data_IF_351420639767
#
_entry.id   IF_351420639767
#
_cell.length_a   1.000
_cell.length_b   1.000
_cell.length_c   1.000
_cell.angle_alpha   90.00
_cell.angle_beta   90.00
_cell.angle_gamma   90.00
#
_symmetry.space_group_name_H-M   'P 1'
#
loop_
_entity.id
_entity.type
_entity.pdbx_description
1 polymer ?
#
# COMPACT_ATOMS: atom_id res chain seq x y z
N UNK A 1 -2.67 59.52 -7.93
CA UNK A 1 -2.64 58.12 -7.05
C UNK A 1 -2.00 59.47 -5.64
N UNK A 2 -3.20 58.79 -4.53
CA UNK A 2 -3.10 60.05 -3.71
C UNK A 2 -1.63 59.80 -2.48
N UNK A 3 -0.88 60.70 -2.14
CA UNK A 3 0.47 60.50 -1.18
C UNK A 3 0.04 59.51 0.17
N UNK A 4 -0.92 59.45 0.42
CA UNK A 4 -1.66 58.61 1.64
C UNK A 4 -1.19 56.70 0.86
N UNK A 5 -1.56 56.50 -0.42
CA UNK A 5 -0.98 54.92 -0.90
C UNK A 5 0.91 54.62 -1.06
N UNK A 6 1.37 55.77 -1.18
CA UNK A 6 2.69 55.74 -1.23
C UNK A 6 3.25 55.60 0.34
N UNK A 7 2.67 56.70 1.12
CA UNK A 7 3.20 56.01 2.67
C UNK A 7 2.67 55.02 3.05
N UNK A 8 1.86 54.28 2.85
CA UNK A 8 1.53 52.67 3.23
C UNK A 8 2.15 51.63 3.00
N UNK A 9 2.41 51.85 1.35
CA UNK A 9 3.35 50.99 0.64
C UNK A 9 4.60 51.00 1.04
N UNK A 10 5.38 52.12 1.43
CA UNK A 10 6.75 52.52 1.90
C UNK A 10 6.40 51.85 3.37
N UNK A 11 5.58 51.68 4.31
CA UNK A 11 5.62 51.27 5.55
C UNK A 11 5.41 49.56 5.87
N UNK A 12 4.70 49.70 4.80
CA UNK A 12 4.59 47.84 5.05
C UNK A 12 5.89 47.32 3.98
N UNK A 13 6.70 47.82 3.34
CA UNK A 13 7.97 47.23 2.87
C UNK A 13 8.84 47.52 3.72
N UNK A 14 8.85 48.27 4.73
CA UNK A 14 9.96 48.41 5.74
C UNK A 14 9.45 47.42 7.05
N UNK A 15 8.45 47.60 6.98
CA UNK A 15 8.09 46.25 8.23
C UNK A 15 8.28 44.45 7.49
N UNK A 16 8.40 44.53 6.55
CA UNK A 16 8.77 43.03 5.63
C UNK A 16 10.08 42.93 5.93
N UNK A 17 10.67 43.75 5.39
CA UNK A 17 12.49 43.59 5.31
C UNK A 17 13.01 43.49 6.79
N UNK A 18 12.23 44.01 8.52
CA UNK A 18 12.64 43.69 9.04
C UNK A 18 12.19 42.25 9.91
N UNK A 19 11.54 41.91 9.25
CA UNK A 19 11.02 40.63 9.27
C UNK A 19 11.79 39.54 8.86
N UNK A 20 12.33 39.78 7.88
CA UNK A 20 13.23 39.00 6.79
C UNK A 20 14.54 39.18 7.33
N UNK A 21 15.06 39.92 7.86
CA UNK A 21 16.50 39.91 8.40
C UNK A 21 16.18 39.39 9.95
N UNK A 22 15.29 39.41 10.91
CA UNK A 22 14.91 38.87 12.28
C UNK A 22 15.12 37.41 11.75
N UNK A 23 14.46 36.66 10.67
CA UNK A 23 14.95 34.94 10.21
C UNK A 23 15.98 34.17 10.04
N UNK A 24 17.06 35.35 9.21
CA UNK A 24 18.27 34.92 9.63
C UNK A 24 19.16 34.62 10.28
N UNK A 25 19.28 35.27 11.95
CA UNK A 25 19.89 35.21 12.82
C UNK A 25 20.00 33.81 13.77
N UNK A 26 18.61 33.38 13.29
CA UNK A 26 18.45 32.52 14.48
C UNK A 26 18.23 31.13 13.79
N UNK A 27 19.13 30.78 12.75
CA UNK A 27 19.25 29.31 12.21
C UNK A 27 20.50 29.57 12.58
N UNK A 28 21.71 30.67 12.36
CA UNK A 28 23.06 30.26 12.94
C UNK A 28 23.64 29.90 14.35
N UNK A 29 22.79 29.58 15.46
CA UNK A 29 22.72 28.76 16.46
C UNK A 29 22.90 27.71 16.49
N UNK A 30 22.67 26.87 16.03
CA UNK A 30 21.99 25.18 16.11
C UNK A 30 22.87 24.41 15.22
N UNK A 31 24.10 24.75 15.05
CA UNK A 31 25.35 23.51 14.20
C UNK A 31 26.15 23.64 15.13
N UNK A 32 26.02 22.91 16.18
CA UNK A 32 27.47 22.48 17.03
C UNK A 32 28.55 20.67 16.56
N UNK A 33 29.34 21.44 16.51
CA UNK A 33 30.80 20.73 16.07
C UNK A 33 30.39 19.31 16.42
N UNK A 34 30.24 18.10 16.04
CA UNK A 34 30.46 16.72 16.22
C UNK A 34 31.96 16.17 15.69
N UNK A 35 32.81 16.18 17.02
CA UNK A 35 34.13 15.59 16.33
C UNK A 35 34.29 14.03 16.19
N UNK A 36 35.21 13.82 15.88
CA UNK A 36 36.44 12.86 14.75
C UNK A 36 36.24 11.36 16.03
N UNK A 37 35.84 10.79 16.63
CA UNK A 37 36.87 9.37 17.03
C UNK A 37 36.87 8.48 15.83
N UNK A 38 38.58 7.70 15.87
CA UNK A 38 38.65 6.68 15.37
C UNK A 38 39.23 5.70 16.10
N UNK A 39 38.55 4.91 16.00
CA UNK A 39 38.67 3.52 16.76
C UNK A 39 39.19 2.19 15.63
N UNK A 40 40.19 2.36 15.63
CA UNK A 40 41.29 1.05 14.50
C UNK A 40 40.63 -0.60 15.32
N UNK A 41 40.19 -1.31 14.75
CA UNK A 41 40.42 -2.86 15.05
C UNK A 41 40.99 -3.51 13.81
N UNK A 42 41.91 -4.49 14.22
CA UNK A 42 43.13 -4.95 13.74
C UNK A 42 42.42 -5.99 13.02
N UNK A 43 42.81 -7.24 12.48
CA UNK A 43 42.72 -7.84 11.87
C UNK A 43 43.27 -9.34 12.15
N UNK A 44 42.73 -10.36 12.51
CA UNK A 44 43.07 -11.96 11.46
C UNK A 44 43.91 -12.96 12.66
N UNK A 45 43.74 -14.38 12.34
CA UNK A 45 43.03 -15.49 11.80
C UNK A 45 43.14 -16.72 12.48
N UNK A 46 42.29 -17.40 11.79
CA UNK A 46 42.80 -19.01 11.92
C UNK A 46 42.20 -20.03 12.73
N UNK A 47 41.70 -21.13 11.99
CA UNK A 47 41.75 -22.86 12.13
C UNK A 47 40.51 -23.23 13.30
N UNK A 48 39.81 -24.23 13.28
CA UNK A 48 40.09 -25.45 11.97
C UNK A 48 38.76 -26.65 13.08
N UNK A 49 38.72 -27.67 12.26
CA UNK A 49 38.17 -28.70 12.33
C UNK A 49 36.35 -29.51 13.63
N UNK A 50 35.78 -30.01 12.52
CA UNK A 50 34.63 -30.76 13.02
C UNK A 50 35.85 -32.45 13.57
N UNK A 51 34.75 -33.25 14.23
CA UNK A 51 34.17 -34.14 13.76
C UNK A 51 32.58 -34.54 14.37
N UNK A 52 32.00 -35.66 13.96
CA UNK A 52 30.75 -36.46 13.58
C UNK A 52 30.37 -37.07 15.38
N UNK A 53 29.35 -37.42 15.47
CA UNK A 53 28.44 -38.81 16.14
C UNK A 53 27.69 -38.16 17.78
N UNK A 54 26.38 -39.07 17.66
CA UNK A 54 26.05 -40.15 17.44
C UNK A 54 24.59 -40.39 17.91
N UNK A 55 23.57 -41.14 17.38
CA UNK A 55 22.84 -42.25 18.20
C UNK A 55 21.08 -41.16 17.77
N UNK A 56 20.43 -41.44 17.49
CA UNK A 56 19.30 -43.33 16.99
C UNK A 56 18.37 -43.05 17.98
N UNK A 57 17.25 -43.10 17.26
CA UNK A 57 15.86 -44.11 17.73
C UNK A 57 14.82 -43.63 18.69
N UNK A 58 13.66 -43.32 18.35
CA UNK A 58 12.30 -44.47 18.74
C UNK A 58 11.21 -43.72 18.53
N UNK A 59 9.99 -44.30 17.83
CA UNK A 59 9.09 -45.08 17.32
C UNK A 59 8.31 -44.72 18.52
N UNK A 60 6.75 -44.21 18.45
CA UNK A 60 5.36 -45.00 17.81
C UNK A 60 4.88 -45.73 18.91
N UNK A 61 3.53 -45.11 19.02
CA UNK A 61 2.75 -45.87 18.65
C UNK A 61 1.31 -45.28 18.98
N UNK A 62 0.39 -44.97 18.60
CA UNK A 62 -1.06 -44.85 18.86
C UNK A 62 -1.47 -46.63 19.47
N UNK A 63 -2.86 -46.06 20.48
CA UNK A 63 -4.04 -46.68 19.49
C UNK A 63 -5.58 -46.40 20.39
N UNK A 64 -6.30 -46.52 19.86
CA UNK A 64 -7.84 -46.31 19.92
C UNK A 64 -8.60 -46.91 20.95
N UNK A 65 -9.79 -46.30 21.26
CA UNK A 65 -11.14 -46.50 21.81
C UNK A 65 -11.25 -47.80 23.26
N UNK A 66 -12.26 -47.34 23.86
CA UNK A 66 -13.75 -48.23 23.97
C UNK A 66 -14.26 -47.64 25.17
N UNK A 67 -15.60 -47.91 25.02
CA UNK A 67 -17.16 -47.34 25.40
C UNK A 67 -16.99 -47.90 27.30
N UNK A 68 -18.23 -47.14 27.81
CA UNK A 68 -19.02 -47.29 28.83
C UNK A 68 -20.42 -46.56 29.06
N UNK A 69 -21.90 -47.38 29.14
CA UNK A 69 -22.95 -46.73 28.78
C UNK A 69 -23.87 -46.18 29.83
N UNK A 70 -24.49 -45.28 29.32
CA UNK A 70 -26.35 -45.21 29.33
C UNK A 70 -26.40 -44.86 31.43
N UNK A 71 -27.17 -43.83 31.67
CA UNK A 71 -28.61 -44.05 32.65
C UNK A 71 -29.22 -42.92 31.94
N UNK A 72 -30.59 -42.87 31.76
CA UNK A 72 -31.49 -41.29 31.66
C UNK A 72 -31.62 -40.87 33.42
N UNK A 73 -32.79 -39.95 33.15
CA UNK A 73 -33.41 -39.54 34.42
C UNK A 73 -34.41 -38.22 33.39
N UNK A 74 -35.94 -38.10 32.91
CA UNK A 74 -36.57 -37.40 33.14
C UNK A 74 -37.29 -37.15 33.65
N UNK A 75 -38.39 -36.16 34.02
CA UNK A 75 -38.61 -35.28 35.25
C UNK A 75 -40.24 -35.46 36.13
N UNK A 76 -40.06 -34.53 37.66
CA UNK A 76 -41.65 -34.82 38.49
C UNK A 76 -41.91 -33.38 38.07
N UNK A 77 -43.02 -32.99 37.56
CA UNK A 77 -44.12 -32.13 37.09
C UNK A 77 -44.69 -30.89 38.68
N UNK A 78 -44.36 -30.02 38.17
CA UNK A 78 -45.33 -28.76 38.28
C UNK A 78 -46.46 -28.90 39.83
N UNK A 79 -46.49 -27.74 40.71
CA UNK A 79 -47.27 -27.68 41.83
C UNK A 79 -47.65 -26.10 41.53
N UNK A 80 -48.77 -25.28 41.67
CA UNK A 80 -48.99 -24.21 41.28
C UNK A 80 -48.63 -22.93 42.32
N UNK A 81 -48.46 -21.63 42.09
CA UNK A 81 -47.92 -20.57 42.71
C UNK A 81 -49.57 -20.11 43.65
N UNK A 82 -49.47 -19.57 44.69
CA UNK A 82 -50.83 -18.78 45.10
C UNK A 82 -50.98 -17.36 44.58
N UNK A 83 -51.98 -17.20 44.30
CA UNK A 83 -52.66 -15.95 43.68
C UNK A 83 -52.94 -14.85 44.33
N UNK A 84 -51.57 -13.65 43.88
CA UNK A 84 -51.74 -12.74 45.03
C UNK A 84 -52.94 -11.67 44.24
N UNK A 85 -53.62 -11.03 45.77
CA UNK A 85 -54.55 -9.59 45.07
C UNK A 85 -54.08 -8.71 44.50
N UNK A 86 -55.02 -8.18 43.73
CA UNK A 86 -54.74 -6.14 43.18
C UNK A 86 -54.53 -5.66 43.61
N UNK A 87 -53.42 -4.86 43.73
CA UNK A 87 -53.68 -3.40 44.70
C UNK A 87 -53.82 -2.40 43.82
N UNK A 88 -54.35 -1.11 44.12
CA UNK A 88 -54.68 -0.24 43.26
C UNK A 88 -54.08 0.81 42.38
N UNK A 89 -54.73 0.59 41.47
CA UNK A 89 -54.51 1.30 39.99
C UNK A 89 -53.90 2.68 40.24
N UNK A 90 -52.53 3.11 40.56
CA UNK A 90 -52.20 4.72 40.35
C UNK A 90 -52.03 4.89 38.83
N UNK A 91 -52.90 5.65 38.27
CA UNK A 91 -52.75 6.47 37.07
C UNK A 91 -51.29 6.80 36.39
N UNK A 92 -50.91 6.09 35.04
CA UNK A 92 -49.63 6.33 34.82
C UNK A 92 -49.45 7.18 34.02
N UNK A 93 -48.79 8.40 34.66
CA UNK A 93 -48.57 9.50 33.68
C UNK A 93 -47.73 9.08 32.65
N UNK A 94 -48.07 9.61 31.49
CA UNK A 94 -47.36 9.30 29.68
C UNK A 94 -46.33 9.52 30.09
N UNK A 95 -45.46 8.35 29.73
CA UNK A 95 -43.76 9.13 29.81
C UNK A 95 -43.81 9.24 28.61
N UNK A 96 -42.30 10.38 28.41
CA UNK A 96 -42.53 11.15 26.66
C UNK A 96 -41.52 10.11 25.89
N UNK A 97 -42.84 9.97 24.91
CA UNK A 97 -42.02 9.07 23.81
C UNK A 97 -40.88 9.48 23.40
N UNK A 98 -39.75 8.74 23.76
CA UNK A 98 -38.23 8.99 23.37
C UNK A 98 -38.33 9.11 21.77
N UNK A 99 -38.15 10.45 20.92
CA UNK A 99 -38.06 10.93 19.90
C UNK A 99 -36.01 10.16 19.57
N UNK A 100 -36.89 8.70 18.73
CA UNK A 100 -35.14 8.02 18.29
C UNK A 100 -35.02 8.94 17.45
N UNK A 101 -34.02 9.81 17.84
CA UNK A 101 -32.75 10.12 16.67
C UNK A 101 -32.32 9.53 16.01
N UNK A 102 -32.10 9.75 14.07
CA UNK A 102 -31.94 8.97 13.36
C UNK A 102 -30.61 8.24 13.68
N UNK A 103 -30.56 6.83 14.00
CA UNK A 103 -29.22 6.05 14.00
C UNK A 103 -28.38 6.24 12.60
N UNK A 104 -27.38 7.28 13.09
CA UNK A 104 -26.24 6.93 11.98
C UNK A 104 -26.27 6.35 10.92
N UNK A 105 -27.05 6.06 9.98
CA UNK A 105 -26.57 4.51 9.00
C UNK A 105 -25.03 4.14 9.26
N UNK A 106 -24.74 2.69 9.80
CA UNK A 106 -23.70 2.51 10.17
C UNK A 106 -23.24 2.28 8.59
N UNK A 107 -21.83 2.67 8.91
CA UNK A 107 -21.24 2.98 7.32
C UNK A 107 -20.46 2.02 7.00
N UNK A 108 -20.77 1.09 5.94
CA UNK A 108 -20.65 0.00 5.13
C UNK A 108 -18.95 -0.01 5.77
N UNK A 109 -18.49 -0.77 5.92
CA UNK A 109 -16.83 -1.66 5.70
C UNK A 109 -16.63 -2.56 5.47
N UNK A 110 -15.97 -2.09 3.85
CA UNK A 110 -15.58 -2.97 3.00
C UNK A 110 -14.17 -3.98 2.81
N UNK A 111 -13.99 -5.37 2.46
CA UNK A 111 -12.52 -5.79 2.97
C UNK A 111 -12.32 -5.32 1.28
N UNK A 112 -11.02 -5.69 1.60
CA UNK A 112 -9.94 -5.13 0.34
C UNK A 112 -9.31 -6.14 0.16
N UNK A 113 -9.58 -6.72 -1.35
CA UNK A 113 -9.16 -7.49 -1.33
C UNK A 113 -7.95 -7.98 -2.36
N UNK A 114 -7.18 -6.83 -2.37
CA UNK A 114 -6.03 -6.35 -3.18
C UNK A 114 -5.78 -5.59 -3.41
N UNK A 115 -4.27 -4.71 -3.52
CA UNK A 115 -3.94 -3.51 -4.04
C UNK A 115 -3.27 -3.69 -5.12
N UNK A 116 -3.27 -2.80 -6.38
CA UNK A 116 -2.83 -3.06 -8.03
C UNK A 116 -1.84 -2.00 -7.81
N UNK A 117 -1.43 -0.92 -7.70
CA UNK A 117 -0.44 -0.01 -7.59
C UNK A 117 -1.27 0.98 -6.07
N UNK A 118 -0.14 2.06 -6.10
CA UNK A 118 -0.44 3.49 -5.08
C UNK A 118 -2.45 3.85 -4.77
N UNK A 119 -2.71 3.82 -6.20
CA UNK A 119 -4.39 4.93 -6.24
C UNK A 119 -5.23 4.12 -6.74
N UNK A 120 -4.87 2.25 -6.94
CA UNK A 120 -5.81 1.93 -7.25
C UNK A 120 -6.09 0.02 -6.23
N UNK A 121 -7.05 -0.10 -5.18
CA UNK A 121 -7.21 -0.92 -4.92
C UNK A 121 -8.70 -1.73 -5.50
N UNK A 122 -8.37 -3.09 -5.11
CA UNK A 122 -9.73 -4.29 -4.96
C UNK A 122 -10.25 -4.39 -3.97
N UNK A 123 -11.74 -4.05 -3.87
CA UNK A 123 -12.64 -4.53 -2.99
C UNK A 123 -14.11 -4.85 -3.10
N UNK A 124 -13.77 -5.81 -1.95
CA UNK A 124 -15.31 -6.82 -2.47
C UNK A 124 -16.79 -5.88 -1.72
N UNK A 125 -17.42 -5.85 -2.89
CA UNK A 125 -18.55 -5.18 -2.95
C UNK A 125 -20.00 -6.00 -3.19
N UNK A 126 -20.68 -6.67 -2.35
CA UNK A 126 -21.98 -7.60 -2.69
C UNK A 126 -21.40 -8.71 -3.24
N UNK A 127 -20.44 -9.27 -3.24
CA UNK A 127 -19.62 -10.74 -3.33
C UNK A 127 -18.90 -10.46 -4.46
N UNK A 128 -19.06 -9.65 -5.08
CA UNK A 128 -18.14 -9.13 -6.59
C UNK A 128 -16.57 -8.19 -6.30
N UNK A 129 -15.38 -8.34 -6.74
CA UNK A 129 -14.53 -7.91 -6.82
C UNK A 129 -14.31 -6.61 -7.62
N UNK A 130 -14.68 -5.50 -7.13
CA UNK A 130 -14.77 -4.64 -8.05
C UNK A 130 -13.41 -3.49 -7.96
N UNK A 131 -12.68 -2.61 -9.04
CA UNK A 131 -11.65 -1.75 -8.68
C UNK A 131 -12.06 -0.37 -8.35
N UNK A 132 -11.10 -0.06 -7.53
CA UNK A 132 -11.51 1.55 -6.93
C UNK A 132 -10.27 1.95 -7.17
N UNK A 133 -10.39 3.46 -7.96
CA UNK A 133 -9.37 4.29 -8.10
C UNK A 133 -9.72 5.27 -6.95
N UNK A 134 -8.52 5.56 -6.16
CA UNK A 134 -8.70 6.41 -5.04
C UNK A 134 -8.77 7.96 -5.69
N UNK A 135 -9.42 8.27 -5.09
CA UNK A 135 -9.74 10.53 -6.14
C UNK A 135 -8.44 10.93 -5.42
N UNK A 136 -8.09 12.31 -6.11
CA UNK A 136 -7.25 13.11 -5.38
C UNK A 136 -5.90 12.57 -5.00
N UNK A 137 -5.36 11.43 -5.89
CA UNK A 137 -4.01 11.16 -5.84
C UNK A 137 -3.36 10.50 -7.44
N UNK A 138 -2.32 10.62 -7.42
CA UNK A 138 -1.67 10.15 -8.06
C UNK A 138 -0.15 9.49 -8.10
N UNK A 139 -0.08 8.40 -7.47
CA UNK A 139 1.30 7.11 -7.40
C UNK A 139 1.77 6.88 -8.39
N UNK A 140 3.11 6.68 -8.99
CA UNK A 140 4.45 6.20 -9.44
C UNK A 140 3.52 4.98 -10.20
N UNK A 141 3.83 4.63 -11.41
CA UNK A 141 2.96 3.31 -12.02
C UNK A 141 4.19 2.97 -11.52
N UNK A 142 4.07 1.37 -10.97
CA UNK A 142 4.24 -0.02 -10.84
C UNK A 142 5.01 -0.91 -12.68
N UNK A 143 4.16 -0.29 -13.60
CA UNK A 143 4.11 -1.33 -15.10
C UNK A 143 5.57 -0.29 -15.39
N UNK A 144 5.82 1.07 -15.07
CA UNK A 144 6.75 1.92 -15.43
C UNK A 144 8.29 2.18 -14.71
N UNK A 145 8.07 1.26 -13.93
CA UNK A 145 9.15 1.07 -12.87
C UNK A 145 9.44 2.55 -12.28
N UNK A 146 8.69 3.58 -12.10
CA UNK A 146 8.72 4.61 -11.92
C UNK A 146 9.32 4.58 -10.50
N UNK A 147 10.00 6.12 -10.28
CA UNK A 147 10.60 6.11 -9.09
C UNK A 147 9.78 5.90 -7.84
N UNK A 148 9.62 5.47 -6.86
CA UNK A 148 8.60 4.94 -5.41
C UNK A 148 7.99 4.22 -5.56
N UNK A 149 7.07 3.95 -7.12
CA UNK A 149 6.18 3.24 -7.52
C UNK A 149 5.71 2.08 -6.55
N UNK A 150 6.92 1.05 -6.10
CA UNK A 150 6.57 0.37 -5.40
C UNK A 150 6.90 0.26 -3.87
N UNK A 151 7.30 1.61 -3.11
CA UNK A 151 7.19 1.71 -2.07
C UNK A 151 5.79 2.62 -1.78
N UNK A 152 4.91 3.22 -3.13
CA UNK A 152 3.51 3.85 -2.95
C UNK A 152 2.65 2.46 -2.42
N UNK A 153 2.60 1.79 -3.87
CA UNK A 153 1.89 0.91 -3.74
C UNK A 153 1.97 -0.36 -2.22
N UNK A 154 3.45 -1.10 -1.64
CA UNK A 154 3.65 -1.26 -0.30
C UNK A 154 2.87 -0.20 0.74
N UNK A 155 2.96 0.94 0.76
CA UNK A 155 2.45 2.04 2.03
C UNK A 155 0.82 1.66 1.80
N UNK A 156 0.04 1.93 0.11
CA UNK A 156 -1.26 1.61 0.22
C UNK A 156 -1.27 0.53 0.79
N UNK A 157 -0.68 -0.59 0.42
CA UNK A 157 -0.93 -1.79 1.22
C UNK A 157 -1.29 -2.12 2.37
N UNK A 158 -0.18 -1.55 3.35
CA UNK A 158 0.01 -1.59 4.67
C UNK A 158 -1.61 -0.93 5.49
N UNK A 159 -1.74 0.05 4.66
CA UNK A 159 -3.04 0.89 4.79
C UNK A 159 -4.59 0.41 5.06
N UNK A 160 -4.22 -0.66 3.69
CA UNK A 160 -5.79 -1.11 3.66
C UNK A 160 -5.60 -2.69 3.55
N UNK A 161 -4.87 -3.57 3.74
CA UNK A 161 -4.89 -4.85 3.28
C UNK A 161 -4.95 -5.43 4.86
N UNK A 162 -5.57 -6.66 4.91
CA UNK A 162 -6.32 -7.54 5.83
C UNK A 162 -7.55 -6.33 6.94
N UNK A 163 -7.38 -5.24 6.48
CA UNK A 163 -8.62 -4.06 7.19
C UNK A 163 -9.90 -4.00 6.17
N UNK A 164 -10.64 -3.55 6.54
CA UNK A 164 -12.43 -2.76 5.84
C UNK A 164 -11.81 -1.26 5.53
N UNK A 165 -12.62 -1.19 4.94
CA UNK A 165 -12.59 0.56 4.00
C UNK A 165 -13.26 0.56 4.23
N UNK A 166 -13.64 2.09 3.99
CA UNK A 166 -15.30 3.00 3.80
C UNK A 166 -15.19 3.41 2.64
N UNK A 167 -15.52 3.09 1.65
CA UNK A 167 -15.44 3.60 0.13
C UNK A 167 -16.86 5.01 0.29
N UNK A 168 -16.92 6.20 0.19
CA UNK A 168 -17.05 7.02 -0.51
C UNK A 168 -17.43 7.97 -1.53
N UNK A 169 -18.28 7.94 -1.76
CA UNK A 169 -18.75 8.53 -3.57
C UNK A 169 -18.35 9.90 -3.27
N UNK A 170 -17.80 10.97 -4.12
CA UNK A 170 -18.02 12.25 -4.33
C UNK A 170 -19.18 12.79 -4.99
N UNK A 171 -20.06 13.71 -4.94
CA UNK A 171 -21.03 14.05 -5.72
C UNK A 171 -20.22 14.87 -6.86
N UNK A 172 -19.08 15.29 -6.74
CA UNK A 172 -18.34 16.08 -7.59
C UNK A 172 -17.65 15.55 -8.73
N UNK A 173 -17.80 13.82 -8.58
CA UNK A 173 -17.32 13.12 -9.60
C UNK A 173 -18.21 12.11 -10.01
N UNK A 174 -17.63 11.40 -11.19
CA UNK A 174 -18.35 10.51 -11.90
C UNK A 174 -18.04 9.33 -11.25
N UNK A 175 -19.06 8.13 -11.08
CA UNK A 175 -19.38 7.02 -10.26
C UNK A 175 -18.06 6.00 -10.62
N UNK A 176 -18.01 6.11 -11.87
CA UNK A 176 -16.77 5.62 -12.52
C UNK A 176 -16.34 6.35 -13.46
N UNK A 177 -14.53 5.45 -13.65
CA UNK A 177 -13.96 6.08 -14.79
C UNK A 177 -14.12 5.62 -16.25
N UNK A 178 -13.71 5.61 -17.53
CA UNK A 178 -13.35 5.22 -18.35
C UNK A 178 -13.27 3.80 -18.70
N UNK A 179 -12.37 3.75 -17.53
CA UNK A 179 -11.78 2.04 -17.29
C UNK A 179 -12.81 1.50 -16.64
N UNK A 180 -14.11 1.58 -16.39
CA UNK A 180 -14.83 0.77 -15.30
C UNK A 180 -14.81 0.87 -13.83
N UNK A 181 -13.72 1.49 -13.05
CA UNK A 181 -12.99 1.92 -11.78
C UNK A 181 -13.50 2.53 -11.27
N UNK A 182 -14.30 2.24 -10.31
CA UNK A 182 -15.30 2.91 -9.31
C UNK A 182 -14.01 4.28 -8.68
N UNK A 183 -15.08 5.35 -8.80
CA UNK A 183 -14.01 6.56 -8.41
C UNK A 183 -14.50 7.19 -6.71
N UNK A 184 -13.96 6.52 -5.72
CA UNK A 184 -13.98 6.69 -4.52
C UNK A 184 -13.08 7.69 -3.37
N UNK A 185 -13.26 8.10 -2.46
CA UNK A 185 -12.40 8.25 -1.32
C UNK A 185 -12.44 7.19 -0.52
N UNK A 186 -11.51 6.61 0.11
CA UNK A 186 -11.11 5.93 0.39
C UNK A 186 -10.71 6.05 2.10
N UNK A 187 -11.64 5.57 3.29
CA UNK A 187 -11.47 5.87 4.48
C UNK A 187 -11.20 4.64 5.51
N UNK A 188 -9.85 4.96 5.59
CA UNK A 188 -9.42 3.27 6.63
C UNK A 188 -10.35 3.30 8.10
N UNK A 189 -10.24 2.48 8.33
CA UNK A 189 -11.17 1.79 9.73
C UNK A 189 -10.65 2.73 10.94
N UNK A 190 -9.51 3.39 11.28
CA UNK A 190 -9.18 4.58 11.72
C UNK A 190 -9.76 5.78 11.45
N UNK A 191 -10.21 6.27 10.43
CA UNK A 191 -11.16 7.33 9.68
C UNK A 191 -10.41 8.30 9.25
N UNK A 192 -8.86 7.53 8.71
CA UNK A 192 -8.08 8.07 8.05
C UNK A 192 -8.07 8.17 6.92
N UNK A 193 -7.74 9.45 5.33
CA UNK A 193 -8.45 9.27 3.97
C UNK A 193 -6.88 8.77 3.53
N UNK A 194 -7.07 7.35 3.06
CA UNK A 194 -5.61 6.32 2.13
C UNK A 194 -5.32 7.95 1.23
N UNK A 195 -5.24 8.40 0.69
CA UNK A 195 -4.99 9.42 -0.33
C UNK A 195 -4.07 10.90 0.46
N UNK A 196 -4.42 11.29 1.33
CA UNK A 196 -4.00 11.97 2.15
C UNK A 196 -2.55 11.69 2.95
N UNK A 197 -3.09 10.36 3.89
CA UNK A 197 -1.64 9.57 4.15
C UNK A 197 -0.44 9.38 3.27
N UNK A 198 -1.06 8.81 1.53
CA UNK A 198 -0.01 8.56 0.93
C UNK A 198 0.82 9.94 0.73
N UNK A 199 0.03 11.45 -0.03
CA UNK A 199 0.07 12.45 -0.75
C UNK A 199 0.99 13.61 0.81
N UNK A 200 1.22 12.86 2.13
CA UNK A 200 1.77 13.65 3.20
C UNK A 200 2.90 12.79 3.46
N UNK A 201 3.34 11.42 2.96
CA UNK A 201 4.17 10.86 2.79
C UNK A 201 5.11 10.86 1.42
N UNK A 202 4.37 11.43 0.98
CA UNK A 202 5.43 11.48 -1.03
C UNK A 202 5.64 10.47 -1.56
N UNK A 203 4.17 10.01 -1.32
CA UNK A 203 4.21 8.16 -2.05
C UNK A 203 3.33 8.31 -3.70
N UNK A 204 3.21 9.65 -3.52
CA UNK A 204 2.12 10.25 -4.27
C UNK A 204 1.65 11.24 -4.63
N UNK A 205 1.26 12.03 -5.71
CA UNK A 205 0.69 13.76 -5.61
C UNK A 205 -0.54 13.73 -5.96
N UNK A 206 -1.13 15.32 -5.30
CA UNK A 206 -2.23 15.61 -6.00
C UNK A 206 -2.82 15.82 -7.12
N UNK A 207 -3.92 15.07 -7.58
CA UNK A 207 -4.33 14.96 -8.77
C UNK A 207 -6.03 15.39 -8.72
N UNK A 208 -5.97 16.85 -9.53
CA UNK A 208 -7.24 17.10 -9.78
C UNK A 208 -7.54 17.02 -11.17
N UNK A 209 -8.04 16.17 -11.81
CA UNK A 209 -8.65 15.66 -12.88
C UNK A 209 -9.34 16.96 -13.67
N UNK A 210 -10.63 17.09 -13.60
CA UNK A 210 -11.73 18.05 -13.97
C UNK A 210 -12.38 19.01 -13.41
N UNK A 211 -13.06 18.70 -12.32
CA UNK A 211 -13.58 19.36 -11.03
C UNK A 211 -12.74 19.62 -9.67
N UNK A 212 -12.93 20.43 -9.11
CA UNK A 212 -12.65 19.98 -7.92
C UNK A 212 -13.38 18.97 -6.87
N UNK A 213 -13.11 18.27 -6.11
CA UNK A 213 -13.33 17.40 -5.57
C UNK A 213 -13.17 17.42 -3.94
N UNK A 214 -13.91 16.94 -2.99
CA UNK A 214 -13.78 16.61 -1.92
C UNK A 214 -12.47 16.65 -1.00
N UNK A 215 -11.94 17.07 0.11
CA UNK A 215 -11.36 17.22 0.58
C UNK A 215 -10.07 17.90 0.09
N UNK A 216 -9.59 18.32 -1.17
CA UNK A 216 -8.49 18.69 -2.05
C UNK A 216 -7.68 20.11 -1.49
N UNK A 217 -8.02 21.40 -0.61
CA UNK A 217 -7.61 21.40 -0.03
C UNK A 217 -6.74 21.28 1.20
N UNK A 218 -7.11 19.61 1.75
CA UNK A 218 -6.60 19.00 2.28
C UNK A 218 -5.29 18.39 2.04
N UNK A 219 -5.53 18.25 0.12
CA UNK A 219 -4.93 17.31 0.00
C UNK A 219 -3.45 17.94 -0.75
N UNK A 220 -3.70 19.14 -1.47
CA UNK A 220 -2.59 20.45 -1.51
C UNK A 220 -2.14 20.58 -0.39
N UNK A 221 -2.19 20.74 0.89
CA UNK A 221 -1.61 21.05 2.21
C UNK A 221 -0.49 20.05 2.07
N UNK A 222 -0.91 18.64 1.97
CA UNK A 222 -0.10 17.45 2.53
C UNK A 222 1.00 17.92 1.48
N UNK A 223 0.52 17.78 0.17
CA UNK A 223 1.24 17.70 -0.77
C UNK A 223 2.30 18.80 -0.95
N UNK A 224 2.13 19.82 -0.19
CA UNK A 224 3.01 20.93 0.28
C UNK A 224 4.12 20.73 1.03
N UNK A 225 3.73 20.32 2.41
CA UNK A 225 4.42 19.24 3.83
C UNK A 225 5.31 18.54 2.91
N UNK A 226 4.96 17.33 2.41
CA UNK A 226 5.81 16.92 1.87
C UNK A 226 6.84 17.01 0.67
N UNK A 227 6.70 18.03 -0.46
CA UNK A 227 7.50 18.86 -0.88
C UNK A 227 8.58 19.34 0.06
N UNK A 228 7.74 20.33 1.22
CA UNK A 228 9.06 21.31 1.91
C UNK A 228 10.12 20.04 2.39
N UNK A 229 9.94 18.96 2.89
CA UNK A 229 10.44 17.38 3.22
C UNK A 229 11.43 16.90 2.44
N UNK A 230 11.19 16.97 1.48
CA UNK A 230 11.65 16.25 0.01
C UNK A 230 11.30 14.93 0.42
N UNK A 231 10.29 14.46 0.66
CA UNK A 231 10.05 13.06 1.41
C UNK A 231 9.39 12.59 -0.24
N UNK A 232 9.71 11.30 -0.42
CA UNK A 232 9.24 10.32 -1.43
C UNK A 232 9.77 10.60 -2.86
N UNK A 233 8.77 10.78 -3.80
CA UNK A 233 9.24 11.39 -5.57
C UNK A 233 8.99 12.23 -5.16
N UNK A 234 9.40 13.67 -3.83
CA UNK A 234 9.40 14.82 -4.17
C UNK A 234 11.50 14.68 -3.51
N UNK A 235 12.26 13.77 -3.05
CA UNK A 235 13.50 13.67 -2.68
C UNK A 235 14.44 13.70 -4.26
N UNK A 236 15.39 13.90 -3.87
CA UNK A 236 16.71 14.26 -4.89
C UNK A 236 17.36 12.69 -5.31
N UNK A 237 16.45 11.61 -4.54
CA UNK A 237 16.43 10.26 -5.11
C UNK A 237 15.55 9.42 -6.28
N UNK A 238 14.75 10.48 -6.68
CA UNK A 238 13.59 10.55 -8.25
C UNK A 238 14.31 12.07 -8.62
N UNK A 239 14.86 12.55 -8.58
CA UNK A 239 15.42 13.97 -9.45
C UNK A 239 16.41 13.74 -10.37
N UNK A 240 17.13 12.49 -10.27
CA UNK A 240 18.65 12.24 -11.16
C UNK A 240 17.95 12.40 -12.58
N UNK A 241 18.49 12.78 -13.66
CA UNK A 241 18.23 12.78 -14.78
C UNK A 241 18.82 11.15 -15.33
N UNK A 242 18.86 10.66 -16.34
CA UNK A 242 19.08 9.19 -16.68
C UNK A 242 21.01 9.26 -17.37
N UNK A 243 21.33 9.64 -16.31
CA UNK A 243 22.72 9.29 -16.72
C UNK A 243 23.18 7.88 -16.05
N UNK A 244 23.44 7.04 -16.55
CA UNK A 244 23.45 5.60 -16.50
C UNK A 244 25.17 5.44 -15.66
N UNK A 245 24.55 5.21 -14.12
CA UNK A 245 25.59 5.05 -13.27
C UNK A 245 26.96 3.78 -13.53
N UNK A 246 28.44 4.34 -13.67
CA UNK A 246 28.98 3.09 -13.89
C UNK A 246 29.11 1.88 -12.77
N UNK A 247 29.19 0.88 -13.42
CA UNK A 247 28.86 -0.71 -12.31
C UNK A 247 29.86 -0.27 -11.42
N UNK A 248 29.77 -0.60 -10.20
CA UNK A 248 30.44 -0.85 -9.00
C UNK A 248 30.93 -1.91 -8.94
N UNK A 249 32.30 -1.96 -8.93
CA UNK A 249 33.27 -2.96 -9.24
C UNK A 249 33.73 -3.48 -7.74
N UNK A 250 32.94 -5.02 -7.62
CA UNK A 250 33.42 -5.63 -6.78
C UNK A 250 32.47 -5.21 -5.27
N UNK A 251 32.28 -6.88 -4.10
CA UNK A 251 32.54 -8.28 -4.39
C UNK A 251 31.17 -8.49 -3.61
N UNK A 252 31.11 -9.69 -3.67
CA UNK A 252 30.56 -11.14 -2.63
C UNK A 252 28.94 -10.37 -1.49
N UNK A 253 28.20 -11.48 -2.13
CA UNK A 253 27.08 -12.46 -0.95
C UNK A 253 25.91 -12.13 -0.92
N UNK A 254 25.66 -13.64 -1.94
CA UNK A 254 24.52 -14.15 -1.83
C UNK A 254 22.96 -13.46 -2.34
N UNK A 255 23.06 -13.73 -3.71
CA UNK A 255 21.33 -13.73 -4.13
C UNK A 255 20.96 -14.77 -5.09
N UNK A 256 19.78 -14.79 -5.29
CA UNK A 256 18.75 -15.17 -6.08
C UNK A 256 18.95 -15.75 -7.52
N UNK A 257 17.83 -16.83 -7.71
CA UNK A 257 18.01 -17.37 -9.46
C UNK A 257 18.47 -16.28 -10.84
N UNK A 258 19.36 -17.10 -10.76
CA UNK A 258 20.65 -16.15 -11.88
C UNK A 258 20.13 -16.38 -13.13
N UNK A 259 19.68 -15.61 -13.92
CA UNK A 259 19.64 -15.84 -15.27
C UNK A 259 20.79 -16.09 -16.02
N UNK A 260 20.34 -17.50 -16.72
CA UNK A 260 21.52 -18.04 -17.31
C UNK A 260 22.45 -17.05 -18.30
N UNK A 261 23.39 -16.87 -17.77
CA UNK A 261 24.67 -16.57 -18.34
C UNK A 261 25.31 -17.35 -19.94
N UNK A 262 24.47 -17.43 -21.37
CA UNK A 262 24.22 -18.55 -21.80
C UNK A 262 24.14 -18.29 -22.61
N UNK A 263 24.10 -18.85 -23.73
CA UNK A 263 23.19 -18.98 -25.41
C UNK A 263 21.84 -18.86 -25.96
N UNK A 264 21.35 -18.56 -24.28
CA UNK A 264 19.76 -18.93 -24.02
C UNK A 264 18.83 -17.70 -23.47
N UNK A 265 18.97 -16.73 -24.68
CA UNK A 265 18.37 -15.60 -24.72
C UNK A 265 17.02 -15.33 -24.69
N UNK A 266 16.51 -16.35 -25.27
CA UNK A 266 15.11 -16.54 -25.88
C UNK A 266 14.29 -16.54 -24.60
N UNK A 267 13.29 -15.20 -24.85
CA UNK A 267 12.60 -15.35 -23.46
C UNK A 267 10.99 -15.49 -23.77
N UNK A 268 10.58 -17.01 -22.97
CA UNK A 268 9.27 -17.34 -23.08
C UNK A 268 8.52 -17.28 -22.29
N UNK A 269 7.50 -16.15 -22.79
CA UNK A 269 6.42 -15.94 -21.43
C UNK A 269 4.82 -16.33 -21.81
N UNK A 270 4.01 -16.66 -21.28
CA UNK A 270 2.53 -17.18 -21.42
C UNK A 270 1.90 -16.26 -20.97
N UNK A 271 1.31 -15.64 -21.64
CA UNK A 271 0.22 -14.58 -21.55
C UNK A 271 -0.50 -14.69 -20.69
N UNK A 272 -1.74 -13.99 -20.05
CA UNK A 272 -3.20 -14.24 -19.73
C UNK A 272 -4.00 -15.25 -20.12
N UNK A 273 -3.74 -15.52 -21.16
CA UNK A 273 -4.53 -15.87 -22.51
C UNK A 273 -4.52 -17.00 -23.00
N UNK A 274 -3.20 -17.87 -21.93
CA UNK A 274 -2.51 -19.10 -22.46
C UNK A 274 -1.85 -19.01 -23.44
N UNK A 275 -1.47 -17.43 -24.47
CA UNK A 275 -0.37 -17.79 -25.67
C UNK A 275 1.01 -17.90 -24.88
N UNK A 276 1.35 -18.53 -25.40
CA UNK A 276 2.79 -18.86 -25.68
C UNK A 276 3.52 -18.11 -26.57
N UNK A 277 4.16 -17.12 -26.41
CA UNK A 277 4.86 -16.14 -26.69
C UNK A 277 6.81 -16.14 -26.30
N UNK A 278 7.47 -15.96 -27.45
CA UNK A 278 8.86 -15.59 -27.25
C UNK A 278 9.34 -14.67 -27.88
N UNK A 279 10.27 -14.27 -27.13
CA UNK A 279 11.03 -13.04 -27.71
C UNK A 279 12.46 -12.94 -27.69
N UNK A 280 12.85 -12.22 -28.73
CA UNK A 280 14.60 -12.34 -29.14
C UNK A 280 15.32 -11.47 -28.50
N UNK A 281 16.48 -11.04 -28.26
CA UNK A 281 17.31 -9.57 -27.81
C UNK A 281 16.86 -9.04 -28.76
N UNK A 282 16.58 -7.85 -28.55
CA UNK A 282 16.54 -6.30 -29.52
C UNK A 282 14.91 -6.12 -29.61
N UNK A 283 14.15 -7.37 -29.56
CA UNK A 283 13.05 -7.20 -29.75
C UNK A 283 12.60 -6.09 -29.13
N UNK A 284 11.10 -5.44 -29.79
CA UNK A 284 10.35 -4.21 -28.52
C UNK A 284 9.91 -4.69 -27.07
N UNK A 285 10.10 -5.85 -27.18
CA UNK A 285 8.97 -6.57 -25.31
C UNK A 285 10.22 -7.31 -24.88
N UNK A 286 11.46 -7.49 -25.40
CA UNK A 286 12.61 -8.11 -25.03
C UNK A 286 13.25 -8.24 -23.68
N UNK A 287 13.26 -6.85 -23.37
CA UNK A 287 13.96 -6.23 -22.11
C UNK A 287 12.99 -6.18 -21.00
N UNK A 288 11.37 -5.39 -21.70
CA UNK A 288 10.26 -5.73 -20.44
C UNK A 288 9.67 -7.47 -20.07
N UNK A 289 9.84 -8.15 -20.59
CA UNK A 289 9.65 -9.34 -20.55
C UNK A 289 10.12 -10.23 -19.52
N UNK A 290 9.51 -10.77 -18.42
CA UNK A 290 9.68 -11.20 -17.27
C UNK A 290 9.51 -12.97 -17.49
N UNK A 291 10.66 -13.90 -17.15
CA UNK A 291 9.98 -15.06 -17.09
C UNK A 291 9.75 -15.49 -15.76
N UNK A 292 8.45 -16.34 -15.87
CA UNK A 292 8.02 -17.12 -14.58
C UNK A 292 8.15 -18.45 -14.40
N UNK A 293 8.85 -18.96 -14.42
CA UNK A 293 9.32 -20.45 -14.39
C UNK A 293 7.72 -21.35 -13.62
N UNK A 294 7.42 -20.74 -12.45
CA UNK A 294 6.43 -21.13 -11.61
C UNK A 294 5.00 -21.60 -12.66
N UNK A 295 4.64 -20.55 -13.68
CA UNK A 295 3.53 -20.22 -14.65
C UNK A 295 4.26 -21.68 -15.94
N UNK A 296 5.28 -21.91 -16.33
CA UNK A 296 5.76 -22.97 -17.21
C UNK A 296 6.38 -22.03 -18.33
N UNK A 297 6.57 -20.54 -17.97
CA UNK A 297 7.46 -20.09 -19.17
C UNK A 297 8.65 -20.38 -18.93
N UNK A 298 9.70 -20.62 -20.03
CA UNK A 298 11.42 -20.46 -19.20
C UNK A 298 11.74 -19.82 -21.04
N UNK A 299 13.10 -19.95 -21.18
CA UNK A 299 14.11 -19.44 -21.55
C UNK A 299 14.22 -20.88 -22.82
N UNK A 300 15.17 -20.15 -23.93
CA UNK A 300 15.28 -20.99 -25.44
C UNK A 300 16.74 -20.30 -25.68
N UNK A 301 16.90 -21.92 -26.41
CA UNK A 301 18.31 -21.43 -27.05
C UNK A 301 18.69 -20.92 -28.54
N UNK A 302 17.56 -21.28 -29.02
CA UNK A 302 17.30 -20.64 -30.21
C UNK A 302 15.94 -20.61 -30.62
N UNK A 303 15.37 -19.95 -31.73
CA UNK A 303 14.12 -19.53 -32.27
C UNK A 303 13.64 -21.11 -32.85
N UNK A 304 14.30 -21.85 -33.17
CA UNK A 304 13.79 -22.80 -34.15
C UNK A 304 13.24 -23.68 -32.43
N UNK A 305 13.74 -24.09 -31.48
CA UNK A 305 13.69 -24.49 -30.39
C UNK A 305 12.35 -24.26 -29.87
N UNK A 306 12.21 -22.90 -29.86
CA UNK A 306 11.06 -21.76 -29.37
C UNK A 306 9.39 -22.50 -29.68
N UNK A 307 9.80 -22.22 -31.61
CA UNK A 307 8.51 -22.88 -32.46
C UNK A 307 8.52 -24.65 -32.28
N UNK A 308 9.27 -25.41 -32.08
CA UNK A 308 8.88 -26.79 -31.62
C UNK A 308 8.47 -27.15 -30.44
N UNK A 309 8.70 -26.37 -29.45
CA UNK A 309 8.20 -26.32 -28.22
C UNK A 309 6.69 -25.22 -28.37
N UNK A 310 6.04 -25.50 -29.73
CA UNK A 310 4.99 -24.71 -29.88
C UNK A 310 4.51 -23.10 -29.25
N UNK A 311 6.04 -22.56 -29.32
CA UNK A 311 5.66 -21.05 -28.48
C UNK A 311 6.01 -20.19 -30.33
N UNK A 312 5.15 -18.77 -30.39
CA UNK A 312 4.94 -18.12 -31.79
C UNK A 312 5.67 -16.79 -30.81
N UNK A 313 6.35 -16.26 -32.03
CA UNK A 313 7.34 -14.72 -32.40
C UNK A 313 6.46 -14.01 -31.69
N UNK A 314 6.99 -13.04 -30.75
CA UNK A 314 5.82 -11.18 -30.52
C UNK A 314 6.10 -10.92 -31.64
N UNK A 315 4.95 -10.28 -31.93
CA UNK A 315 4.52 -9.81 -33.03
C UNK A 315 4.82 -8.24 -32.51
N UNK A 316 5.50 -7.96 -32.72
CA UNK A 316 6.47 -6.88 -31.69
C UNK A 316 7.43 -6.18 -33.65
#
# INVERSE_FOLDING_TARGET
MSKRILAIALACLAALVALVVGATAVVALVMGTATTDRTTVELSPVATASPAADGSVADGSSPSASATPATSATPPAVLPAPTATPSPTRAATPRPVATTAPRRAAVALLPVVGVTDGDTIKVRVGGVTERVRVIGIDTPELKGNECWAQKASSKMQSLVQSRSVQLVADPSQGDRDRYGRLLRHVVTQDGRLAAQVLIEGGFGKEYTYAAAYEHRSAYVAAEKRAKAKKLGVWSAACAAPVVAAPPPSGSNGTAAPVKPTGRCLIKGNISSKGEKIYHVPGGGSYDVTVITESKGERWFCTEAEAVAAGWRKARN
#
